data_IF_278933446931
#
_entry.id   IF_278933446931
#
_cell.length_a   1.000
_cell.length_b   1.000
_cell.length_c   1.000
_cell.angle_alpha   90.00
_cell.angle_beta   90.00
_cell.angle_gamma   90.00
#
_symmetry.space_group_name_H-M   'P 1'
#
loop_
_entity.id
_entity.type
_entity.pdbx_description
1 polymer ?
#
# COMPACT_ATOMS: atom_id res chain seq x y z
N UNK A 1 15.34 -52.38 -79.97
CA UNK A 1 14.16 -51.78 -80.62
C UNK A 1 13.49 -51.18 -79.46
N UNK A 2 13.62 -49.63 -79.88
CA UNK A 2 12.22 -48.82 -78.79
C UNK A 2 12.71 -48.55 -77.11
N UNK A 3 13.20 -46.95 -77.27
CA UNK A 3 12.59 -45.78 -76.74
C UNK A 3 13.31 -45.54 -75.69
N UNK A 4 14.41 -43.64 -75.31
CA UNK A 4 14.27 -42.71 -75.73
C UNK A 4 13.77 -42.28 -74.15
N UNK A 5 14.18 -41.25 -73.62
CA UNK A 5 15.42 -40.05 -73.38
C UNK A 5 15.12 -39.76 -72.53
N UNK A 6 16.49 -39.14 -72.47
CA UNK A 6 16.87 -37.46 -72.16
C UNK A 6 16.22 -36.77 -70.29
N UNK A 7 17.51 -36.69 -69.82
CA UNK A 7 17.68 -34.97 -68.88
C UNK A 7 16.91 -34.43 -67.88
N UNK A 8 17.41 -34.25 -66.87
CA UNK A 8 17.22 -33.69 -65.73
C UNK A 8 18.29 -32.56 -65.79
N UNK A 9 17.65 -31.26 -65.93
CA UNK A 9 18.34 -29.70 -65.92
C UNK A 9 16.88 -29.47 -65.46
N UNK A 10 16.47 -28.11 -65.29
CA UNK A 10 15.39 -27.05 -64.79
C UNK A 10 14.11 -27.92 -64.08
N UNK A 11 13.54 -27.25 -62.48
CA UNK A 11 12.84 -25.83 -62.17
C UNK A 11 13.64 -25.91 -61.44
N UNK A 12 14.13 -24.50 -61.11
CA UNK A 12 14.28 -23.68 -59.80
C UNK A 12 12.64 -22.92 -59.95
N UNK A 13 12.11 -22.79 -58.99
CA UNK A 13 10.62 -22.39 -58.71
C UNK A 13 9.47 -22.71 -57.61
N UNK A 14 9.50 -21.89 -57.10
CA UNK A 14 8.36 -22.13 -56.22
C UNK A 14 8.40 -23.01 -54.45
N UNK A 15 9.26 -22.63 -53.52
CA UNK A 15 8.94 -22.45 -52.22
C UNK A 15 8.31 -21.35 -51.80
N UNK A 16 7.19 -20.77 -52.19
CA UNK A 16 6.51 -19.55 -51.26
C UNK A 16 6.17 -19.95 -49.37
N UNK A 17 6.82 -18.95 -48.81
CA UNK A 17 5.90 -18.77 -47.84
C UNK A 17 4.72 -19.45 -47.23
N UNK A 18 5.50 -20.09 -46.42
CA UNK A 18 4.95 -20.34 -45.33
C UNK A 18 5.33 -19.81 -43.52
N UNK A 19 5.69 -18.61 -43.81
CA UNK A 19 6.11 -18.01 -42.30
C UNK A 19 4.79 -17.92 -41.83
N UNK A 20 4.74 -18.58 -40.53
CA UNK A 20 3.60 -18.53 -39.28
C UNK A 20 4.35 -17.14 -38.73
N UNK A 21 3.34 -16.02 -39.27
CA UNK A 21 3.27 -15.08 -38.34
C UNK A 21 2.23 -15.01 -37.24
N UNK A 22 3.09 -15.75 -36.45
CA UNK A 22 2.02 -15.76 -35.07
C UNK A 22 2.56 -14.27 -34.61
N UNK A 23 1.68 -13.46 -35.00
CA UNK A 23 1.65 -12.05 -34.19
C UNK A 23 1.09 -12.56 -32.93
N UNK A 24 1.48 -12.47 -31.94
CA UNK A 24 1.18 -12.76 -30.63
C UNK A 24 0.63 -11.43 -30.35
N UNK A 25 -0.60 -10.74 -30.68
CA UNK A 25 -1.13 -9.46 -30.05
C UNK A 25 -0.96 -9.36 -28.62
N UNK A 26 0.92 -8.82 -28.39
CA UNK A 26 0.88 -8.16 -27.19
C UNK A 26 0.02 -7.64 -27.25
N UNK A 27 -0.88 -7.26 -26.46
CA UNK A 27 -1.80 -6.27 -26.05
C UNK A 27 -1.01 -5.36 -24.91
N UNK A 28 0.31 -5.29 -25.09
CA UNK A 28 1.24 -3.90 -24.58
C UNK A 28 0.45 -2.81 -24.88
N UNK A 29 -0.17 -2.00 -23.63
CA UNK A 29 -0.26 -0.67 -23.71
C UNK A 29 1.01 -0.26 -24.57
N UNK A 30 1.24 1.21 -25.37
CA UNK A 30 2.32 1.44 -25.99
C UNK A 30 2.79 2.40 -24.35
N UNK A 31 4.41 2.52 -24.33
CA UNK A 31 4.84 3.19 -23.29
C UNK A 31 4.59 4.48 -22.70
N UNK A 32 3.98 4.90 -23.83
CA UNK A 32 3.99 6.73 -23.45
C UNK A 32 2.10 6.89 -22.60
N UNK A 33 1.29 5.59 -22.65
CA UNK A 33 0.21 6.05 -22.11
C UNK A 33 0.41 5.46 -20.62
N UNK A 34 1.27 4.87 -20.24
CA UNK A 34 2.03 4.86 -18.58
C UNK A 34 1.87 6.21 -17.65
N UNK A 35 1.12 6.92 -16.68
CA UNK A 35 1.37 8.14 -16.69
C UNK A 35 2.64 8.45 -15.27
N UNK A 36 2.44 6.63 -14.50
CA UNK A 36 3.48 6.40 -13.26
C UNK A 36 4.57 5.39 -13.89
N UNK A 37 5.71 5.54 -14.60
CA UNK A 37 6.45 4.64 -15.09
C UNK A 37 7.87 4.68 -13.93
N UNK A 38 7.82 5.59 -12.72
CA UNK A 38 8.73 5.02 -11.94
C UNK A 38 7.84 5.47 -10.54
N UNK A 39 7.94 4.68 -9.11
CA UNK A 39 7.91 5.09 -8.01
C UNK A 39 8.74 6.33 -7.76
N UNK A 40 10.46 6.53 -8.44
CA UNK A 40 11.09 7.44 -7.96
C UNK A 40 10.53 9.15 -8.04
N UNK A 41 10.27 9.63 -7.22
CA UNK A 41 9.34 11.28 -7.26
C UNK A 41 8.14 11.21 -6.39
N UNK A 42 7.85 9.93 -6.30
CA UNK A 42 6.40 9.60 -5.84
C UNK A 42 6.03 9.56 -3.90
N UNK A 43 4.81 9.80 -3.27
CA UNK A 43 4.59 9.99 -2.31
C UNK A 43 3.83 8.71 -2.46
N UNK A 44 3.54 7.78 -1.82
CA UNK A 44 2.40 6.40 -2.15
C UNK A 44 2.04 6.22 -0.59
N UNK A 45 0.94 6.13 -0.23
CA UNK A 45 -0.04 5.77 0.94
C UNK A 45 0.02 3.93 0.86
N UNK A 46 -0.19 2.85 1.79
CA UNK A 46 -0.90 2.06 2.28
C UNK A 46 -2.51 2.76 2.42
N UNK A 47 -3.26 1.52 1.46
CA UNK A 47 -4.80 1.27 1.71
C UNK A 47 -5.07 0.26 1.74
N UNK A 48 -5.95 0.13 2.88
CA UNK A 48 -6.51 -1.27 3.61
C UNK A 48 -8.02 -1.65 2.94
N UNK A 49 -8.51 -0.18 2.43
CA UNK A 49 -10.50 -0.54 2.46
C UNK A 49 -11.28 -1.77 2.69
N UNK A 50 -10.86 -1.94 4.18
CA UNK A 50 -11.24 -3.18 4.57
C UNK A 50 -12.52 -3.16 5.90
N UNK A 51 -13.08 -1.86 6.25
CA UNK A 51 -13.94 -1.13 7.34
C UNK A 51 -15.49 -1.49 6.40
N UNK A 52 -16.33 -2.06 7.13
CA UNK A 52 -17.18 -2.56 6.97
C UNK A 52 -18.44 -2.07 7.55
N UNK A 53 -19.53 -1.53 7.47
CA UNK A 53 -20.69 -1.04 8.45
C UNK A 53 -21.92 -2.33 8.30
N UNK A 54 -22.67 -2.16 8.97
CA UNK A 54 -24.04 -2.87 9.01
C UNK A 54 -24.75 -2.30 8.13
N UNK A 55 -25.32 -2.77 6.82
CA UNK A 55 -26.65 -2.41 5.88
C UNK A 55 -26.04 -1.89 4.77
N UNK A 56 -24.40 -2.19 4.62
CA UNK A 56 -23.69 -1.96 3.81
C UNK A 56 -23.83 -3.03 2.26
N UNK A 57 -22.90 -2.97 1.57
CA UNK A 57 -23.49 -3.67 0.00
C UNK A 57 -22.92 -5.18 0.35
N UNK A 58 -22.12 -5.18 1.30
CA UNK A 58 -20.82 -6.15 1.82
C UNK A 58 -21.96 -7.73 2.55
N UNK A 59 -22.82 -7.04 3.09
CA UNK A 59 -23.62 -7.93 4.07
C UNK A 59 -23.16 -8.58 4.91
N UNK A 60 -21.52 -8.11 5.75
CA UNK A 60 -21.18 -8.98 6.50
C UNK A 60 -20.82 -8.71 7.93
N UNK A 61 -21.91 -7.15 8.20
CA UNK A 61 -22.20 -7.05 9.20
C UNK A 61 -20.84 -5.70 9.53
N UNK A 62 -20.33 -5.52 11.22
CA UNK A 62 -19.32 -4.77 10.89
C UNK A 62 -18.22 -5.27 11.11
N UNK A 63 -16.75 -4.73 10.63
CA UNK A 63 -15.48 -5.21 10.14
C UNK A 63 -14.68 -3.81 10.48
N UNK A 64 -13.70 -4.38 11.38
CA UNK A 64 -12.36 -3.50 11.37
C UNK A 64 -12.69 -2.16 12.54
N UNK A 65 -13.77 -1.59 12.71
CA UNK A 65 -14.43 -0.80 14.06
C UNK A 65 -14.68 -1.10 14.85
N UNK A 66 -15.13 -2.56 15.26
CA UNK A 66 -14.71 -3.43 16.39
C UNK A 66 -15.34 -4.84 16.51
N UNK A 67 -14.75 -4.66 17.40
CA UNK A 67 -14.98 -6.77 17.75
C UNK A 67 -15.78 -7.75 17.75
N UNK A 68 -16.46 -9.28 17.90
CA UNK A 68 -17.53 -9.61 17.53
C UNK A 68 -18.90 -9.12 17.18
N UNK A 69 -18.65 -9.19 16.18
CA UNK A 69 -19.61 -8.35 14.99
C UNK A 69 -20.50 -6.83 15.72
N UNK A 70 -19.93 -6.37 16.86
CA UNK A 70 -20.59 -4.98 17.13
C UNK A 70 -19.80 -3.79 16.94
N UNK A 71 -19.88 -2.66 17.14
CA UNK A 71 -19.35 -1.41 16.64
C UNK A 71 -20.26 -0.15 17.77
N UNK A 72 -19.72 -0.78 19.59
CA UNK A 72 -20.25 0.15 20.49
C UNK A 72 -19.51 0.40 21.37
N UNK A 73 -19.34 1.09 22.40
CA UNK A 73 -18.59 1.71 23.51
C UNK A 73 -17.65 0.45 24.17
N UNK A 74 -18.14 -0.57 24.49
CA UNK A 74 -17.83 -2.02 24.72
C UNK A 74 -16.72 -2.94 23.64
N UNK A 75 -16.91 -2.72 22.25
CA UNK A 75 -16.69 -3.12 21.73
C UNK A 75 -15.16 -2.81 20.24
N UNK A 76 -15.35 -1.40 20.46
CA UNK A 76 -14.77 -0.81 19.30
C UNK A 76 -13.51 -0.94 19.71
N UNK A 77 -13.01 -0.88 18.13
CA UNK A 77 -11.47 -0.91 18.26
C UNK A 77 -10.70 0.19 17.76
N UNK A 78 -11.01 1.23 17.08
CA UNK A 78 -10.84 2.26 16.46
C UNK A 78 -10.29 3.30 17.74
N UNK A 79 -8.95 3.91 17.69
CA UNK A 79 -8.81 4.86 18.49
C UNK A 79 -9.44 6.81 17.73
N UNK A 80 -9.34 6.67 16.76
CA UNK A 80 -9.26 7.73 15.89
C UNK A 80 -10.51 7.79 15.02
N UNK A 81 -11.16 8.51 15.01
CA UNK A 81 -12.73 8.69 14.36
C UNK A 81 -12.25 9.55 12.99
N UNK A 82 -12.92 8.55 11.83
CA UNK A 82 -13.26 9.89 10.81
C UNK A 82 -13.99 11.06 10.61
N UNK A 83 -13.15 11.92 9.80
CA UNK A 83 -14.73 13.30 9.99
C UNK A 83 -15.60 13.01 8.47
N UNK A 84 -17.24 12.67 9.19
CA UNK A 84 -18.08 12.49 8.07
C UNK A 84 -19.09 13.76 7.41
N UNK A 85 -18.18 14.80 7.29
CA UNK A 85 -18.92 15.93 6.90
C UNK A 85 -18.73 15.98 4.95
N UNK A 86 -18.05 15.12 4.17
CA UNK A 86 -18.40 15.10 3.07
C UNK A 86 -18.76 13.69 2.26
N UNK A 87 -18.66 12.27 3.52
CA UNK A 87 -19.00 11.22 2.75
C UNK A 87 -20.64 11.46 2.58
N UNK A 88 -20.92 10.88 1.64
CA UNK A 88 -22.17 11.31 0.85
C UNK A 88 -23.23 9.96 1.35
N UNK A 89 -22.29 8.60 1.92
CA UNK A 89 -23.20 7.18 1.99
C UNK A 89 -22.83 7.37 3.38
N UNK A 90 -23.18 6.90 4.54
CA UNK A 90 -23.23 6.95 5.88
C UNK A 90 -23.72 5.79 6.61
N UNK A 91 -23.32 5.20 7.70
CA UNK A 91 -23.85 4.36 8.67
C UNK A 91 -24.38 4.75 10.23
N UNK A 92 -25.34 4.58 10.60
CA UNK A 92 -25.72 5.08 11.92
C UNK A 92 -24.92 4.16 12.93
N UNK A 93 -24.20 4.52 13.80
CA UNK A 93 -23.39 4.00 14.94
C UNK A 93 -24.03 3.90 16.41
N UNK A 94 -23.42 3.06 17.39
CA UNK A 94 -24.00 3.22 18.96
C UNK A 94 -23.26 4.47 19.58
N UNK A 95 -22.66 5.00 18.81
CA UNK A 95 -22.34 6.50 19.17
C UNK A 95 -22.76 7.76 19.07
N UNK A 96 -23.14 8.44 20.35
CA UNK A 96 -23.51 9.95 20.27
C UNK A 96 -22.64 11.20 20.28
N UNK A 97 -22.39 12.19 19.39
CA UNK A 97 -22.12 13.20 19.31
C UNK A 97 -22.20 13.99 20.23
N UNK A 98 -21.61 15.05 20.22
CA UNK A 98 -21.68 15.88 21.83
C UNK A 98 -23.03 17.35 21.96
N UNK A 99 -23.70 16.83 20.82
CA UNK A 99 -25.07 17.44 20.54
C UNK A 99 -26.43 16.52 20.94
N UNK A 100 -25.68 15.64 21.52
CA UNK A 100 -27.15 13.96 20.99
C UNK A 100 -27.20 13.82 19.84
N UNK A 101 -26.71 14.10 18.47
CA UNK A 101 -27.48 13.32 17.28
C UNK A 101 -26.62 11.86 17.68
N UNK A 102 -27.02 11.09 16.33
CA UNK A 102 -26.23 9.69 16.16
C UNK A 102 -24.85 9.92 15.38
N UNK A 103 -24.25 9.28 16.00
CA UNK A 103 -22.77 9.25 14.99
C UNK A 103 -22.56 8.54 13.69
N UNK A 104 -22.35 8.91 13.04
CA UNK A 104 -22.34 7.86 11.48
C UNK A 104 -21.02 7.23 11.13
N UNK A 105 -20.74 6.50 10.54
CA UNK A 105 -19.68 6.25 10.22
C UNK A 105 -19.80 5.48 8.38
N UNK A 106 -18.71 5.78 7.91
CA UNK A 106 -18.38 5.42 6.16
C UNK A 106 -18.39 3.48 6.23
N UNK A 107 -18.36 2.87 5.06
CA UNK A 107 -17.90 1.76 4.40
C UNK A 107 -17.16 1.47 3.69
N UNK A 108 -16.25 1.13 3.58
CA UNK A 108 -14.74 1.00 2.45
C UNK A 108 -15.66 0.14 0.99
N UNK A 109 -16.89 -0.67 0.96
CA UNK A 109 -17.31 -1.41 0.21
C UNK A 109 -17.87 -0.17 -0.58
N UNK A 110 -18.34 0.64 -0.27
CA UNK A 110 -19.37 1.89 -0.89
C UNK A 110 -18.12 2.68 -2.01
N UNK A 111 -18.62 2.97 -3.11
CA UNK A 111 -17.87 3.42 -4.64
C UNK A 111 -17.38 4.95 -4.20
N UNK A 112 -18.68 5.59 -3.58
CA UNK A 112 -18.51 7.23 -3.25
C UNK A 112 -17.63 7.31 -1.37
N UNK A 113 -17.54 6.20 -1.03
CA UNK A 113 -16.43 6.62 -0.27
C UNK A 113 -14.69 6.20 -0.75
N UNK A 114 -14.41 5.58 -1.72
CA UNK A 114 -13.35 5.25 -2.96
C UNK A 114 -13.10 6.50 -3.70
N UNK A 115 -14.13 6.63 -4.11
CA UNK A 115 -14.44 8.34 -4.58
C UNK A 115 -13.88 9.50 -4.07
N UNK A 116 -14.28 9.22 -3.07
CA UNK A 116 -13.97 10.85 -2.20
C UNK A 116 -12.62 10.58 -1.74
N UNK A 117 -11.93 9.46 -1.08
CA UNK A 117 -10.30 9.24 -0.78
C UNK A 117 -9.64 9.40 -1.85
N UNK A 118 -9.70 8.98 -3.43
CA UNK A 118 -9.20 9.90 -4.59
C UNK A 118 -9.11 10.65 -4.97
N UNK A 119 -10.12 11.55 -4.71
CA UNK A 119 -10.55 13.24 -4.59
C UNK A 119 -9.82 13.90 -3.91
N UNK A 120 -9.40 13.44 -2.89
CA UNK A 120 -8.73 14.24 -1.83
C UNK A 120 -7.55 13.88 -1.92
N UNK A 121 -7.04 12.75 -2.18
CA UNK A 121 -5.70 12.44 -3.08
C UNK A 121 -5.09 13.51 -3.96
N UNK A 122 -5.85 13.63 -5.36
CA UNK A 122 -6.22 14.48 -6.27
C UNK A 122 -5.57 16.25 -5.75
N UNK A 123 -6.88 16.62 -4.78
CA UNK A 123 -6.88 17.81 -3.93
C UNK A 123 -5.30 18.18 -3.84
N UNK A 124 -5.03 17.84 -2.66
CA UNK A 124 -3.98 17.61 -1.52
C UNK A 124 -2.68 17.26 -2.33
N UNK A 125 -2.53 16.55 -3.53
CA UNK A 125 -1.51 16.65 -4.45
C UNK A 125 -1.02 15.11 -3.68
N UNK A 126 -1.56 14.08 -3.47
CA UNK A 126 -1.10 12.97 -2.76
C UNK A 126 -0.74 11.68 -4.36
N UNK A 127 0.49 11.02 -4.44
CA UNK A 127 0.05 10.03 -5.55
C UNK A 127 -0.86 9.38 -6.06
N UNK A 128 -0.68 8.77 -4.90
CA UNK A 128 -1.54 7.44 -4.87
C UNK A 128 -1.30 6.03 -4.30
N UNK A 129 -1.80 5.53 -4.02
CA UNK A 129 -2.00 4.03 -3.17
C UNK A 129 -1.21 2.60 -3.25
N UNK A 130 -0.78 2.27 -2.44
CA UNK A 130 -0.98 0.83 -2.65
C UNK A 130 -2.00 0.30 -2.06
N UNK A 131 -3.01 -0.44 -2.54
CA UNK A 131 -3.83 -1.59 -2.20
C UNK A 131 -3.72 -2.39 -1.60
N UNK A 132 -4.09 -2.63 -0.29
CA UNK A 132 -3.84 -3.85 0.10
C UNK A 132 -4.67 -5.18 0.21
N UNK A 133 -3.71 -6.16 -0.33
CA UNK A 133 -4.54 -7.41 -0.64
C UNK A 133 -3.84 -8.67 0.52
N UNK A 134 -4.93 -8.71 1.22
CA UNK A 134 -4.85 -9.89 2.45
C UNK A 134 -4.48 -11.09 2.10
N UNK A 135 -3.89 -11.84 2.77
CA UNK A 135 -3.54 -13.15 2.17
C UNK A 135 -4.72 -13.98 1.98
N UNK A 136 -5.95 -13.56 2.95
CA UNK A 136 -6.99 -14.60 3.46
C UNK A 136 -7.95 -14.56 1.87
N UNK A 137 -7.54 -13.02 1.44
CA UNK A 137 -8.68 -13.19 0.49
C UNK A 137 -8.08 -13.64 -0.99
N UNK A 138 -7.50 -14.04 -0.94
CA UNK A 138 -6.44 -15.31 -2.13
C UNK A 138 -7.07 -16.49 -1.97
N UNK A 139 -7.70 -17.04 -1.04
CA UNK A 139 -8.18 -18.42 -1.07
C UNK A 139 -9.01 -19.13 -2.09
N UNK A 140 -9.77 -18.35 -1.81
CA UNK A 140 -10.90 -18.52 -2.51
C UNK A 140 -12.06 -17.76 -3.51
N UNK A 141 -13.08 -18.36 -4.69
CA UNK A 141 -14.09 -17.10 -5.20
C UNK A 141 -14.80 -16.32 -3.94
N UNK A 142 -14.95 -17.18 -2.89
CA UNK A 142 -15.87 -16.17 -1.95
C UNK A 142 -14.84 -15.53 -1.51
N UNK A 143 -13.94 -15.44 -0.87
CA UNK A 143 -12.72 -14.74 -0.20
C UNK A 143 -12.66 -13.35 -0.94
N UNK A 144 -12.56 -13.60 -2.39
CA UNK A 144 -12.41 -12.33 -3.60
C UNK A 144 -13.75 -11.12 -3.26
N UNK A 145 -14.68 -11.78 -3.38
CA UNK A 145 -15.66 -10.89 -4.20
C UNK A 145 -15.32 -9.15 -3.54
N UNK A 146 -15.59 -9.13 -2.16
CA UNK A 146 -15.66 -7.81 -1.68
C UNK A 146 -13.96 -7.50 -1.87
N UNK A 147 -12.83 -7.62 -1.35
CA UNK A 147 -11.77 -7.05 -1.84
C UNK A 147 -11.57 -6.96 -3.41
N UNK A 148 -12.31 -7.28 -4.34
CA UNK A 148 -12.38 -7.58 -5.62
C UNK A 148 -13.13 -5.35 -5.96
N UNK A 149 -14.42 -5.75 -5.18
CA UNK A 149 -15.23 -4.72 -5.43
C UNK A 149 -14.70 -3.61 -5.19
N UNK A 150 -13.52 -3.38 -3.82
CA UNK A 150 -13.09 -2.64 -3.15
C UNK A 150 -11.82 -2.06 -4.50
N UNK A 151 -11.36 -2.85 -5.18
CA UNK A 151 -10.00 -3.28 -6.16
C UNK A 151 -10.51 -2.19 -6.98
N UNK A 152 -11.93 -3.30 -7.86
CA UNK A 152 -12.56 -2.18 -9.23
C UNK A 152 -12.65 -0.61 -8.37
N UNK A 153 -13.63 -0.23 -7.36
CA UNK A 153 -13.76 0.96 -7.22
C UNK A 153 -12.70 2.09 -7.43
N UNK A 154 -11.66 1.29 -6.36
CA UNK A 154 -9.95 2.32 -6.73
C UNK A 154 -9.63 2.41 -7.84
N UNK A 155 -9.59 0.95 -8.77
CA UNK A 155 -9.16 1.32 -10.58
C UNK A 155 -10.15 2.30 -10.86
N UNK A 156 -11.58 2.67 -10.92
CA UNK A 156 -12.26 3.81 -11.36
C UNK A 156 -12.11 5.06 -10.54
N UNK A 157 -11.68 5.02 -9.81
CA UNK A 157 -11.25 6.23 -9.10
C UNK A 157 -10.07 7.15 -9.50
N UNK A 158 -9.27 5.89 -9.52
CA UNK A 158 -7.40 6.08 -9.97
C UNK A 158 -8.18 6.97 -10.90
N UNK A 159 -8.28 6.02 -11.99
CA UNK A 159 -8.68 6.43 -13.37
C UNK A 159 -9.06 7.98 -13.53
N UNK A 160 -10.22 8.26 -12.66
CA UNK A 160 -11.10 9.66 -12.36
C UNK A 160 -10.41 10.48 -12.54
N UNK A 161 -9.37 10.13 -11.24
CA UNK A 161 -8.11 11.37 -10.42
C UNK A 161 -6.85 11.47 -10.75
N UNK A 162 -6.75 10.79 -12.06
CA UNK A 162 -5.33 10.45 -12.53
C UNK A 162 -4.81 10.36 -11.46
N UNK A 163 -4.64 9.33 -10.53
CA UNK A 163 -3.78 8.81 -8.84
C UNK A 163 -2.86 7.39 -9.15
N UNK A 164 -1.83 7.50 -9.39
CA UNK A 164 -1.15 6.01 -9.19
C UNK A 164 -2.09 5.51 -8.02
N UNK A 165 -2.13 3.96 -8.71
CA UNK A 165 -2.37 2.51 -7.84
C UNK A 165 -1.42 1.57 -8.03
N UNK A 166 -1.08 0.81 -7.30
CA UNK A 166 -0.72 -0.53 -7.27
C UNK A 166 -1.14 -1.88 -6.45
N UNK A 167 -0.74 -2.60 -6.64
CA UNK A 167 -1.33 -4.15 -5.13
C UNK A 167 -0.27 -4.38 -4.68
N UNK A 168 -0.50 -4.65 -3.43
CA UNK A 168 0.09 -4.75 -2.43
C UNK A 168 -0.07 -5.94 -1.71
N UNK A 169 0.21 -7.22 -1.65
CA UNK A 169 0.19 -8.61 -0.94
C UNK A 169 0.06 -8.75 0.73
N UNK A 170 -0.42 -8.53 1.75
CA UNK A 170 -0.19 -8.74 3.08
C UNK A 170 -0.11 -10.28 3.35
N UNK A 171 0.98 -10.71 3.68
CA UNK A 171 1.05 -12.07 4.17
C UNK A 171 0.49 -12.26 5.71
N UNK A 172 -0.29 -11.12 6.20
CA UNK A 172 -0.94 -12.30 7.63
C UNK A 172 -1.66 -12.39 6.99
N UNK A 173 -2.25 -13.61 8.39
CA UNK A 173 -3.17 -14.24 7.73
C UNK A 173 -2.76 -15.86 7.19
N UNK A 174 -1.74 -15.83 6.67
CA UNK A 174 -1.45 -16.72 6.20
C UNK A 174 -0.80 -18.20 7.08
N UNK A 175 -1.77 -19.12 6.80
CA UNK A 175 -1.53 -20.08 7.49
C UNK A 175 -0.06 -21.06 7.53
N UNK A 176 0.52 -21.32 8.34
CA UNK A 176 1.93 -22.16 7.74
C UNK A 176 1.69 -23.72 7.42
N UNK A 177 0.87 -24.17 7.89
CA UNK A 177 0.63 -25.88 7.76
C UNK A 177 -0.23 -25.92 6.44
N UNK A 178 -1.08 -25.33 5.92
CA UNK A 178 -1.75 -25.15 5.40
C UNK A 178 -1.83 -24.26 3.83
N UNK A 179 -1.45 -23.55 4.20
CA UNK A 179 -1.32 -22.06 2.82
C UNK A 179 0.26 -22.07 2.49
N UNK A 180 0.21 -21.78 1.50
CA UNK A 180 2.10 -20.85 0.86
C UNK A 180 1.30 -19.71 -0.24
N UNK A 181 2.35 -19.00 -0.48
CA UNK A 181 2.30 -17.98 -1.15
C UNK A 181 1.84 -18.36 -3.34
N UNK A 182 1.73 -19.78 -3.66
CA UNK A 182 1.01 -20.17 -4.51
C UNK A 182 -0.42 -19.49 -4.71
N UNK A 183 -1.54 -19.75 -3.81
CA UNK A 183 -2.81 -18.93 -3.79
C UNK A 183 -2.26 -17.80 -4.26
N UNK A 184 -1.87 -16.47 -3.72
CA UNK A 184 -1.40 -15.18 -4.60
C UNK A 184 -0.78 -15.55 -6.34
N UNK A 185 -0.26 -16.63 -6.62
CA UNK A 185 0.19 -16.54 -7.84
C UNK A 185 -1.18 -16.60 -8.63
N UNK A 186 -2.31 -17.42 -7.99
CA UNK A 186 -3.50 -17.85 -8.86
C UNK A 186 -4.42 -16.98 -8.56
N UNK A 187 -4.06 -16.03 -8.05
CA UNK A 187 -4.99 -14.54 -7.30
C UNK A 187 -4.38 -13.57 -8.35
N UNK A 188 -3.15 -13.25 -8.57
CA UNK A 188 -2.60 -12.48 -9.59
C UNK A 188 -3.20 -12.54 -11.32
N UNK A 189 -2.87 -14.06 -11.38
CA UNK A 189 -3.98 -14.45 -12.52
C UNK A 189 -5.08 -14.31 -12.69
N UNK A 190 -6.14 -14.25 -11.79
CA UNK A 190 -7.06 -13.61 -11.76
C UNK A 190 -7.58 -12.19 -11.56
N UNK A 191 -6.58 -11.40 -11.13
CA UNK A 191 -6.61 -9.71 -11.12
C UNK A 191 -6.14 -9.27 -12.70
N UNK A 192 -5.04 -9.91 -13.02
CA UNK A 192 -4.83 -9.59 -14.53
C UNK A 192 -5.76 -9.87 -15.54
N UNK A 193 -6.52 -11.12 -15.60
CA UNK A 193 -7.44 -11.57 -16.53
C UNK A 193 -8.72 -11.08 -16.58
N UNK A 194 -9.19 -10.74 -14.64
CA UNK A 194 -11.01 -10.62 -14.87
C UNK A 194 -11.25 -8.74 -14.33
N UNK A 195 -10.21 -8.40 -13.74
CA UNK A 195 -10.06 -7.01 -13.15
C UNK A 195 -9.13 -6.24 -14.52
N UNK A 196 -8.41 -6.59 -15.39
CA UNK A 196 -7.49 -6.53 -16.22
C UNK A 196 -6.23 -5.01 -15.30
N UNK A 197 -6.10 -5.63 -13.94
CA UNK A 197 -5.35 -4.80 -12.86
C UNK A 197 -4.48 -4.06 -13.42
N UNK A 198 -3.34 -4.43 -14.07
CA UNK A 198 -2.06 -3.28 -15.06
C UNK A 198 -2.43 -2.87 -16.15
N UNK A 199 -3.85 -3.05 -16.69
CA UNK A 199 -4.14 -2.44 -18.22
C UNK A 199 -5.32 -1.66 -18.20
N UNK A 200 -5.90 -1.22 -17.17
CA UNK A 200 -7.13 -0.65 -16.66
C UNK A 200 -7.33 0.89 -17.44
N UNK A 201 -8.51 1.23 -18.65
CA UNK A 201 -8.31 2.55 -18.48
C UNK A 201 -7.98 2.59 -20.03
N UNK A 202 -8.51 4.25 -20.51
CA UNK A 202 -7.55 4.84 -21.59
C UNK A 202 -6.36 4.67 -21.27
N UNK A 203 -5.95 5.43 -20.26
CA UNK A 203 -4.09 5.80 -19.73
C UNK A 203 -4.14 4.89 -18.39
N UNK A 204 -2.75 4.75 -18.31
CA UNK A 204 -2.87 3.72 -17.45
C UNK A 204 -1.77 3.89 -16.30
N UNK A 205 -2.51 4.43 -15.13
CA UNK A 205 -2.52 4.47 -13.71
C UNK A 205 -1.96 3.98 -12.84
N UNK A 206 -1.79 2.10 -13.14
CA UNK A 206 -0.83 1.51 -12.61
C UNK A 206 0.53 1.53 -12.39
N UNK A 207 0.65 1.67 -10.69
CA UNK A 207 2.27 2.26 -10.43
C UNK A 207 3.40 1.33 -11.19
N UNK A 208 4.30 2.47 -11.88
CA UNK A 208 5.25 1.52 -12.66
C UNK A 208 6.95 1.33 -12.16
N UNK A 209 7.91 0.66 -11.48
CA UNK A 209 8.53 1.03 -11.23
C UNK A 209 9.73 0.16 -12.40
N UNK A 210 11.05 0.79 -12.80
CA UNK A 210 11.75 0.23 -14.06
C UNK A 210 11.38 0.32 -14.87
N UNK A 211 10.13 0.95 -15.06
CA UNK A 211 9.56 0.76 -16.63
C UNK A 211 8.43 -0.45 -16.85
N UNK A 212 8.06 -1.20 -15.60
CA UNK A 212 7.58 -2.47 -15.50
C UNK A 212 6.26 -2.13 -14.23
N UNK A 213 4.77 -2.84 -14.41
CA UNK A 213 4.12 -2.68 -13.13
C UNK A 213 4.74 -3.36 -12.05
N UNK A 214 4.53 -2.64 -10.83
CA UNK A 214 4.90 -2.51 -9.61
C UNK A 214 3.57 -3.47 -8.60
N UNK A 215 4.71 -4.63 -8.14
CA UNK A 215 3.71 -5.22 -7.06
C UNK A 215 4.58 -5.47 -6.04
N UNK A 216 3.74 -5.13 -5.16
CA UNK A 216 4.71 -5.30 -3.46
C UNK A 216 4.04 -6.84 -2.58
N UNK A 217 4.61 -6.76 -1.68
CA UNK A 217 4.83 -8.53 -1.06
C UNK A 217 5.35 -7.41 0.66
N UNK A 218 4.18 -7.75 1.48
CA UNK A 218 4.50 -7.01 2.97
C UNK A 218 4.72 -8.16 3.48
N UNK A 219 4.94 -8.23 5.16
CA UNK A 219 5.45 -9.12 6.05
C UNK A 219 6.26 -10.31 6.04
N UNK A 220 7.53 -9.75 5.38
CA UNK A 220 8.50 -11.00 4.72
C UNK A 220 9.52 -10.75 6.27
N UNK A 221 9.84 -11.71 7.10
CA UNK A 221 11.02 -11.53 7.99
C UNK A 221 10.66 -11.12 8.96
N UNK A 222 9.05 -10.60 9.76
CA UNK A 222 9.19 -10.47 10.89
C UNK A 222 8.77 -11.87 11.76
N UNK A 223 9.12 -11.61 13.38
CA UNK A 223 9.48 -13.09 14.15
C UNK A 223 8.08 -13.52 14.46
N UNK A 224 7.17 -12.08 14.67
CA UNK A 224 5.80 -12.59 15.59
C UNK A 224 4.71 -13.17 13.97
N UNK A 225 5.30 -13.34 13.32
CA UNK A 225 4.61 -13.98 11.75
C UNK A 225 4.50 -15.77 12.33
N UNK A 226 3.30 -16.80 11.72
CA UNK A 226 3.43 -17.74 11.91
C UNK A 226 4.51 -18.51 11.44
N UNK A 227 4.61 -18.13 10.19
CA UNK A 227 5.35 -19.06 9.16
C UNK A 227 7.13 -18.97 8.97
N UNK A 228 7.41 -19.47 8.43
CA UNK A 228 8.68 -19.36 8.26
C UNK A 228 9.17 -18.94 6.80
N UNK A 229 9.79 -18.49 6.66
CA UNK A 229 10.09 -17.31 4.85
C UNK A 229 10.87 -18.86 4.33
N UNK A 230 11.11 -19.41 4.46
CA UNK A 230 12.19 -20.60 3.96
C UNK A 230 11.03 -21.73 3.49
N UNK A 231 9.64 -21.54 3.82
CA UNK A 231 9.08 -22.55 3.65
C UNK A 231 7.41 -22.56 2.90
N UNK A 232 6.80 -20.54 2.64
CA UNK A 232 6.04 -20.32 2.22
C UNK A 232 6.21 -20.58 0.36
N UNK A 233 7.16 -20.66 -0.50
CA UNK A 233 7.37 -20.17 -1.75
C UNK A 233 7.74 -19.47 -1.86
N UNK A 234 7.68 -18.04 -1.16
CA UNK A 234 8.13 -16.50 -1.66
C UNK A 234 8.79 -16.92 -2.77
N UNK A 235 10.13 -17.93 -2.47
CA UNK A 235 11.17 -17.29 -3.66
C UNK A 235 10.34 -17.72 -5.15
N UNK A 236 9.44 -18.88 -5.15
CA UNK A 236 8.69 -19.14 -6.27
C UNK A 236 7.51 -17.83 -6.68
N UNK A 237 6.69 -17.34 -5.93
CA UNK A 237 6.24 -16.19 -6.00
C UNK A 237 6.64 -14.91 -6.49
N UNK A 238 8.26 -14.39 -6.38
CA UNK A 238 8.92 -13.35 -6.90
C UNK A 238 9.13 -14.03 -8.22
N UNK A 239 10.09 -15.20 -8.71
CA UNK A 239 10.14 -15.73 -9.46
C UNK A 239 9.02 -15.73 -10.61
N UNK A 240 8.19 -16.25 -10.25
CA UNK A 240 7.00 -15.74 -10.98
C UNK A 240 6.52 -14.52 -11.54
N UNK A 241 6.19 -13.71 -10.32
CA UNK A 241 5.77 -11.93 -10.86
C UNK A 241 6.86 -11.67 -11.98
N UNK A 242 8.43 -11.97 -11.54
CA UNK A 242 9.33 -11.46 -12.44
C UNK A 242 9.04 -11.97 -14.08
N UNK A 243 9.47 -13.49 -14.07
CA UNK A 243 9.95 -13.90 -15.17
C UNK A 243 8.50 -15.17 -16.15
N UNK A 244 7.44 -15.20 -15.41
CA UNK A 244 6.04 -15.54 -16.18
C UNK A 244 5.81 -14.93 -17.81
N UNK A 245 6.15 -15.57 -18.48
CA UNK A 245 5.43 -15.17 -19.68
C UNK A 245 4.37 -14.68 -20.01
N UNK A 246 3.39 -14.91 -19.29
CA UNK A 246 2.04 -14.00 -19.50
C UNK A 246 1.83 -12.88 -18.27
N UNK A 247 1.88 -13.69 -17.20
CA UNK A 247 1.46 -12.90 -15.54
C UNK A 247 2.65 -12.04 -15.63
N UNK A 248 3.66 -12.35 -15.98
CA UNK A 248 5.43 -11.79 -14.91
C UNK A 248 5.36 -10.14 -16.03
N UNK A 249 6.92 -10.42 -15.66
CA UNK A 249 7.57 -8.92 -16.17
C UNK A 249 7.14 -7.35 -15.02
N UNK A 250 6.99 -7.95 -13.96
CA UNK A 250 6.63 -6.98 -12.73
C UNK A 250 8.16 -6.61 -12.43
N UNK A 251 8.10 -5.28 -11.57
CA UNK A 251 9.04 -5.22 -10.64
C UNK A 251 8.38 -5.08 -9.12
N UNK A 252 9.44 -5.98 -8.68
CA UNK A 252 8.84 -5.93 -7.12
C UNK A 252 9.49 -5.26 -6.04
N UNK A 253 8.64 -5.25 -4.98
CA UNK A 253 8.59 -4.69 -3.37
C UNK A 253 8.36 -5.69 -2.58
N UNK A 254 9.51 -5.05 -1.12
CA UNK A 254 9.32 -6.34 -0.08
C UNK A 254 9.15 -5.68 0.76
N UNK A 255 7.90 -5.51 1.76
CA UNK A 255 7.83 -5.09 2.75
C UNK A 255 8.32 -6.27 3.87
N UNK A 256 9.45 -5.58 4.47
CA UNK A 256 10.07 -6.13 6.05
C UNK A 256 10.39 -5.39 6.75
N UNK A 257 10.79 -6.19 8.00
CA UNK A 257 11.55 -5.35 9.30
C UNK A 257 11.66 -4.02 9.55
N UNK A 258 12.34 -3.24 10.30
CA UNK A 258 12.67 -2.36 10.31
C UNK A 258 14.32 -2.33 10.27
N UNK A 259 14.85 -3.63 11.30
CA UNK A 259 15.87 -3.98 11.26
C UNK A 259 16.44 -4.50 10.45
N UNK A 260 16.36 -4.87 9.14
CA UNK A 260 16.15 -5.97 8.02
C UNK A 260 17.73 -6.28 7.49
N UNK A 261 18.40 -4.65 7.76
CA UNK A 261 19.84 -4.44 7.46
C UNK A 261 21.11 -5.50 8.52
N UNK A 262 19.88 -5.50 9.64
CA UNK A 262 21.20 -6.45 10.89
C UNK A 262 20.96 -7.75 10.88
N UNK A 263 19.45 -8.02 10.50
CA UNK A 263 18.50 -9.04 10.97
C UNK A 263 18.52 -9.65 12.33
N UNK A 264 18.17 -8.37 12.95
CA UNK A 264 17.94 -8.48 14.90
C UNK A 264 16.97 -7.43 15.06
N UNK A 265 16.43 -7.79 16.25
CA UNK A 265 15.63 -6.94 17.01
C UNK A 265 14.14 -7.26 16.51
N UNK A 266 13.54 -6.43 15.20
CA UNK A 266 12.54 -7.01 15.01
C UNK A 266 12.24 -7.85 13.73
N UNK A 267 13.42 -8.22 13.28
CA UNK A 267 13.64 -8.67 12.26
C UNK A 267 14.21 -10.32 12.80
N UNK A 268 13.66 -11.49 11.84
CA UNK A 268 14.18 -12.51 11.90
C UNK A 268 16.15 -12.83 11.66
N UNK A 269 16.56 -13.42 12.11
CA UNK A 269 18.10 -13.58 12.13
C UNK A 269 18.39 -14.88 11.19
N UNK A 270 17.97 -14.54 9.97
CA UNK A 270 17.93 -15.65 8.73
C UNK A 270 18.43 -15.04 7.57
N UNK A 271 19.68 -15.20 7.11
CA UNK A 271 20.19 -14.31 5.90
C UNK A 271 19.48 -14.49 4.87
N UNK A 272 18.54 -15.87 4.75
CA UNK A 272 17.41 -15.88 3.36
C UNK A 272 16.78 -14.66 3.35
N UNK A 273 16.27 -13.70 4.46
CA UNK A 273 15.80 -12.69 3.75
C UNK A 273 16.58 -11.73 3.14
N UNK A 274 17.79 -11.80 3.41
CA UNK A 274 19.21 -10.65 2.18
C UNK A 274 18.73 -10.82 1.02
N UNK A 275 18.87 -12.41 0.48
CA UNK A 275 18.71 -13.09 -0.41
C UNK A 275 17.35 -13.15 -1.19
N UNK A 276 16.41 -12.97 -0.60
CA UNK A 276 14.97 -12.94 -0.92
C UNK A 276 14.89 -10.83 -1.19
N UNK A 277 15.65 -10.38 -0.67
CA UNK A 277 15.14 -8.86 -1.05
C UNK A 277 16.58 -8.45 -2.10
N UNK A 278 17.72 -8.97 -2.06
CA UNK A 278 18.44 -9.16 -3.33
C UNK A 278 17.61 -9.63 -4.74
N UNK A 279 16.77 -10.16 -4.83
CA UNK A 279 15.67 -10.75 -5.86
C UNK A 279 14.66 -10.11 -6.43
N UNK A 280 14.53 -8.77 -5.46
CA UNK A 280 13.56 -7.43 -5.78
C UNK A 280 14.01 -6.31 -5.94
N UNK A 281 13.26 -5.62 -6.41
CA UNK A 281 13.73 -3.96 -6.80
C UNK A 281 13.87 -3.01 -6.11
N UNK A 282 12.71 -3.55 -5.30
CA UNK A 282 12.60 -2.59 -3.91
C UNK A 282 12.64 -2.89 -2.41
N UNK A 283 13.09 -2.44 -1.44
CA UNK A 283 12.83 -2.92 -0.22
C UNK A 283 12.22 -1.57 0.71
N UNK A 284 11.30 -2.05 1.84
CA UNK A 284 9.90 -1.07 2.23
C UNK A 284 10.60 -1.43 3.74
N UNK A 285 11.16 -0.92 4.77
CA UNK A 285 10.69 -1.18 6.33
C UNK A 285 9.76 -0.51 6.47
N UNK A 286 8.85 -1.71 7.51
CA UNK A 286 7.87 -0.78 8.19
C UNK A 286 8.54 -0.78 9.32
N UNK A 287 8.13 0.88 9.79
CA UNK A 287 8.36 1.86 10.78
C UNK A 287 7.86 2.32 12.12
N UNK A 288 6.16 1.46 11.35
CA UNK A 288 5.30 2.26 12.63
C UNK A 288 5.67 1.65 13.99
N UNK A 289 5.16 2.46 14.87
CA UNK A 289 5.77 1.98 16.19
C UNK A 289 7.68 1.70 16.57
N UNK A 290 8.26 1.82 15.97
CA UNK A 290 9.93 1.48 16.08
C UNK A 290 10.54 3.21 16.47
N UNK A 291 9.94 4.15 16.02
CA UNK A 291 10.60 5.48 16.63
C UNK A 291 9.81 6.63 16.82
N UNK A 292 9.82 7.50 17.84
CA UNK A 292 9.17 8.76 18.30
C UNK A 292 9.81 9.68 18.86
N UNK A 293 9.50 11.22 19.21
CA UNK A 293 10.01 12.19 19.16
C UNK A 293 10.49 12.14 20.98
N UNK A 294 10.18 11.60 21.70
CA UNK A 294 10.19 11.90 22.72
C UNK A 294 11.54 11.51 23.67
N UNK A 295 12.27 10.34 22.68
CA UNK A 295 13.48 9.82 22.85
C UNK A 295 14.45 11.11 22.04
N UNK A 296 14.64 12.06 22.61
CA UNK A 296 15.63 13.48 22.49
C UNK A 296 16.56 13.32 21.55
N UNK A 297 16.81 11.96 21.41
CA UNK A 297 18.13 11.40 20.43
C UNK A 297 17.01 10.76 18.88
N UNK A 298 15.89 10.07 18.81
CA UNK A 298 15.52 9.00 18.42
C UNK A 298 15.50 9.75 16.74
N UNK A 299 15.48 11.09 16.47
CA UNK A 299 15.14 11.70 15.10
C UNK A 299 16.54 11.66 14.46
N UNK A 300 17.63 11.95 14.98
CA UNK A 300 19.13 11.77 14.74
C UNK A 300 19.02 10.47 14.37
N UNK A 301 18.90 9.37 15.44
CA UNK A 301 19.10 8.41 14.98
C UNK A 301 17.93 7.55 14.03
N UNK A 302 17.03 7.94 13.62
CA UNK A 302 16.24 8.06 12.57
C UNK A 302 17.01 8.40 11.21
N UNK A 303 17.24 9.16 11.41
CA UNK A 303 18.05 10.15 10.12
C UNK A 303 19.17 8.87 9.15
N UNK A 304 20.27 9.19 10.86
CA UNK A 304 21.75 8.03 10.91
C UNK A 304 20.85 6.43 9.94
N UNK A 305 19.69 6.18 10.63
CA UNK A 305 19.27 4.56 10.24
C UNK A 305 18.96 4.47 9.16
N UNK A 306 18.09 5.93 8.57
CA UNK A 306 17.93 5.65 6.95
C UNK A 306 19.48 5.72 6.19
N UNK A 307 20.03 6.22 6.48
CA UNK A 307 21.28 6.27 5.45
C UNK A 307 22.10 5.19 5.54
N UNK A 308 22.01 4.06 6.12
CA UNK A 308 22.60 3.51 6.91
C UNK A 308 21.64 2.15 5.78
N UNK A 309 20.68 2.12 5.67
CA UNK A 309 19.71 1.21 5.23
C UNK A 309 19.63 1.80 3.73
N UNK A 310 19.52 3.30 3.14
CA UNK A 310 20.05 3.60 1.79
C UNK A 310 21.37 3.18 1.10
N UNK A 311 22.20 2.79 1.91
CA UNK A 311 23.94 2.37 1.30
C UNK A 311 24.07 1.26 1.11
N UNK A 312 23.12 0.73 2.15
CA UNK A 312 23.15 -0.81 1.88
C UNK A 312 22.05 -1.63 0.80
N UNK A 313 21.02 -1.08 0.88
CA UNK A 313 20.07 -1.27 -0.65
C UNK A 313 20.94 -0.85 -1.63
N UNK A 314 21.80 0.30 -1.74
CA UNK A 314 22.32 0.61 -3.15
C UNK A 314 23.47 -0.40 -3.63
N UNK A 315 24.07 -0.69 -1.92
CA UNK A 315 25.39 -1.89 -2.34
C UNK A 315 24.75 -3.13 -2.97
N UNK A 316 23.64 -3.57 -2.71
CA UNK A 316 23.16 -4.63 -3.05
C UNK A 316 22.31 -4.57 -4.31
N UNK A 317 21.82 -3.48 -4.90
CA UNK A 317 21.23 -3.21 -5.97
C UNK A 317 20.08 -2.98 -6.17
N UNK A 318 19.31 -2.54 -4.75
CA UNK A 318 17.52 -2.74 -4.52
C UNK A 318 17.89 -1.08 -4.30
N UNK A 319 16.78 -0.44 -4.81
CA UNK A 319 15.85 0.39 -4.73
C UNK A 319 15.32 0.39 -3.30
N UNK A 320 15.60 1.63 -2.02
CA UNK A 320 15.25 2.11 -0.77
C UNK A 320 13.44 2.39 -0.89
N UNK A 321 12.57 2.10 -0.11
CA UNK A 321 11.77 3.69 0.58
C UNK A 321 11.33 3.22 1.63
N UNK A 322 11.64 4.36 2.44
CA UNK A 322 11.41 4.71 3.67
C UNK A 322 9.97 4.86 4.00
N UNK A 323 9.61 4.18 5.24
CA UNK A 323 7.93 4.31 6.03
C UNK A 323 8.22 5.82 6.95
N UNK A 324 7.00 6.15 6.83
CA UNK A 324 6.51 7.63 7.59
C UNK A 324 5.30 7.21 8.34
N UNK A 325 4.38 7.51 9.13
CA UNK A 325 3.64 8.25 9.70
C UNK A 325 3.27 8.83 10.54
N UNK A 326 1.86 9.42 10.71
CA UNK A 326 1.67 10.57 11.61
C UNK A 326 1.34 10.58 12.90
N UNK A 327 1.04 9.21 13.54
CA UNK A 327 1.28 8.66 14.90
C UNK A 327 1.02 7.25 15.21
N UNK A 328 0.31 7.43 16.43
CA UNK A 328 0.33 5.33 16.51
C UNK A 328 -0.45 5.16 17.85
N UNK A 329 -1.76 5.23 17.96
CA UNK A 329 -2.68 4.53 18.62
C UNK A 329 -3.63 3.48 18.98
N UNK A 330 -3.16 2.69 19.82
CA UNK A 330 -4.39 1.39 19.41
C UNK A 330 -4.81 0.81 21.32
N UNK A 331 -4.90 1.83 21.61
CA UNK A 331 -5.99 2.13 23.73
C UNK A 331 -7.12 1.48 23.32
N UNK A 332 -7.90 1.25 22.73
CA UNK A 332 -9.31 1.06 22.38
C UNK A 332 -8.81 -0.67 21.78
N UNK A 333 -8.46 -1.13 20.48
CA UNK A 333 -8.01 -2.31 19.77
C UNK A 333 -7.45 -3.15 20.82
N UNK A 334 -6.15 -2.51 21.75
CA UNK A 334 -5.74 -3.36 23.32
C UNK A 334 -6.78 -4.19 23.84
N UNK A 335 -7.63 -3.41 24.02
CA UNK A 335 -8.71 -3.68 25.53
C UNK A 335 -9.25 -5.45 24.52
N UNK A 336 -9.06 -5.85 23.63
CA UNK A 336 -10.02 -6.44 22.86
C UNK A 336 -8.61 -7.61 22.26
N UNK A 337 -7.87 -6.98 21.91
CA UNK A 337 -6.54 -7.66 20.96
C UNK A 337 -5.69 -8.27 21.97
N UNK A 338 -5.14 -7.43 23.19
CA UNK A 338 -3.88 -7.61 24.11
C UNK A 338 -4.47 -7.18 25.28
N UNK A 339 -5.44 -7.54 25.93
CA UNK A 339 -5.43 -7.87 27.22
C UNK A 339 -5.58 -6.10 28.01
N UNK A 340 -5.76 -5.16 27.52
CA UNK A 340 -5.79 -4.01 27.78
C UNK A 340 -4.09 -3.55 27.86
N UNK A 341 -3.10 -4.36 27.44
CA UNK A 341 -1.71 -4.04 27.64
C UNK A 341 -1.31 -2.70 27.11
N UNK A 342 -1.85 -2.39 26.45
CA UNK A 342 -1.20 -0.67 25.62
C UNK A 342 -2.40 0.55 25.84
N UNK A 343 -1.81 1.55 26.20
CA UNK A 343 -2.21 3.10 26.35
C UNK A 343 -2.85 3.65 24.85
N UNK A 344 -3.48 4.71 24.65
CA UNK A 344 -3.88 5.40 23.69
C UNK A 344 -2.29 6.16 23.39
N UNK A 345 -2.22 7.23 22.29
CA UNK A 345 -1.08 8.03 21.69
C UNK A 345 -0.47 7.54 22.24
N UNK A 346 0.52 6.09 21.84
CA UNK A 346 1.74 5.69 22.13
C UNK A 346 3.05 6.79 21.14
N UNK A 347 2.08 7.13 20.46
CA UNK A 347 2.85 7.90 19.18
C UNK A 347 2.12 8.55 19.02
N UNK A 348 2.49 10.10 20.17
CA UNK A 348 1.03 11.22 19.83
C UNK A 348 1.38 12.15 18.40
N UNK A 349 0.89 12.76 17.84
CA UNK A 349 0.99 13.08 16.70
C UNK A 349 1.73 14.85 16.36
N UNK A 350 1.02 15.38 17.55
CA UNK A 350 2.08 16.55 18.03
C UNK A 350 1.62 17.97 17.24
N UNK A 351 0.24 17.97 16.36
CA UNK A 351 0.35 18.51 15.63
C UNK A 351 0.61 18.61 14.28
N UNK A 352 1.34 17.35 14.05
CA UNK A 352 1.83 17.03 13.05
C UNK A 352 3.16 16.96 13.01
N UNK A 353 4.12 17.84 14.04
CA UNK A 353 5.26 17.81 14.67
C UNK A 353 6.12 16.32 14.30
N UNK A 354 5.28 15.32 14.88
CA UNK A 354 6.17 14.23 14.37
C UNK A 354 6.26 13.82 13.10
N UNK A 355 5.05 13.52 12.71
CA UNK A 355 4.90 13.62 11.06
C UNK A 355 6.30 14.18 10.24
N UNK A 356 6.15 15.66 10.64
CA UNK A 356 6.95 16.38 9.23
C UNK A 356 8.17 15.83 9.78
N UNK A 357 9.03 16.01 11.14
CA UNK A 357 10.16 15.40 11.29
C UNK A 357 10.50 14.15 10.92
N UNK A 358 9.40 13.14 11.01
CA UNK A 358 10.33 12.00 9.82
C UNK A 358 10.22 12.25 8.12
N UNK A 359 9.21 13.26 7.68
CA UNK A 359 9.40 13.50 6.33
C UNK A 359 10.70 14.23 6.40
N UNK A 360 11.27 15.19 6.84
CA UNK A 360 12.23 16.04 6.97
C UNK A 360 13.39 14.95 6.54
N UNK A 361 13.01 14.31 8.05
CA UNK A 361 14.86 13.44 8.18
C UNK A 361 15.00 12.16 6.88
N UNK A 362 13.90 11.58 6.19
CA UNK A 362 14.09 11.19 5.12
C UNK A 362 14.72 11.33 4.13
N UNK A 363 13.76 12.73 3.83
CA UNK A 363 14.50 13.41 2.53
C UNK A 363 15.40 14.02 2.76
N UNK A 364 16.09 14.42 3.91
CA UNK A 364 17.29 14.99 4.00
C UNK A 364 18.45 13.70 3.95
N UNK A 365 18.09 12.20 4.47
CA UNK A 365 18.95 11.31 4.30
C UNK A 365 18.89 10.94 2.96
N UNK A 366 18.56 11.33 1.91
CA UNK A 366 18.60 11.31 0.40
C UNK A 366 17.40 9.91 -0.52
N UNK A 367 16.02 9.93 0.78
CA UNK A 367 15.08 9.44 0.16
C UNK A 367 14.62 9.81 -1.12
N UNK A 368 14.51 9.01 -2.11
CA UNK A 368 13.61 9.58 -3.73
C UNK A 368 12.33 8.84 -3.46
N UNK A 369 11.71 8.23 -2.77
CA UNK A 369 10.62 7.80 -2.84
C UNK A 369 10.04 7.87 -1.06
N UNK A 370 8.66 7.97 -0.69
CA UNK A 370 8.07 7.67 0.60
C UNK A 370 6.74 6.93 0.51
N UNK A 371 6.53 5.85 1.31
CA UNK A 371 5.96 5.31 1.57
C UNK A 371 5.05 5.76 2.92
N UNK A 372 3.56 6.03 2.53
CA UNK A 372 2.70 6.92 4.20
C UNK A 372 2.34 5.64 4.64
N UNK A 373 2.08 5.17 5.85
CA UNK A 373 1.84 4.09 6.87
C UNK A 373 0.55 5.09 7.87
N UNK A 374 -0.83 5.44 7.60
CA UNK A 374 -1.24 4.89 5.83
C UNK A 374 -2.28 6.01 6.12
N UNK A 375 -2.88 5.67 4.45
CA UNK A 375 -4.39 6.38 4.19
C UNK A 375 -5.50 6.41 5.12
N UNK A 376 -5.82 4.98 5.48
CA UNK A 376 -6.66 4.89 6.01
C UNK A 376 -6.86 4.50 7.45
N UNK A 377 -5.98 3.30 7.79
CA UNK A 377 -5.93 2.43 8.71
C UNK A 377 -6.22 3.37 10.25
N UNK A 378 -7.28 3.33 10.62
CA UNK A 378 -7.83 4.35 11.97
C UNK A 378 -8.10 3.44 13.32
N UNK A 379 -8.05 2.33 12.67
CA UNK A 379 -7.32 0.60 14.11
C UNK A 379 -6.73 1.01 14.92
N UNK A 380 -4.95 1.44 14.06
CA UNK A 380 -3.88 1.78 14.70
C UNK A 380 -3.72 3.75 14.50
N UNK A 381 -4.67 4.13 14.54
CA UNK A 381 -4.46 5.60 13.72
C UNK A 381 -3.21 5.74 13.11
N UNK A 382 -3.07 5.92 12.36
CA UNK A 382 -1.93 5.92 11.83
C UNK A 382 -2.54 6.64 10.45
N UNK A 383 -3.95 6.35 10.42
CA UNK A 383 -4.58 7.19 9.01
C UNK A 383 -4.18 8.58 8.83
N UNK A 384 -3.86 9.05 7.28
CA UNK A 384 -3.63 10.67 6.95
C UNK A 384 -4.88 11.13 6.33
N UNK A 385 -5.83 10.25 6.12
CA UNK A 385 -7.08 11.06 5.84
C UNK A 385 -7.85 11.97 7.40
N UNK A 386 -9.14 12.23 6.20
CA UNK A 386 -9.58 13.25 7.23
C UNK A 386 -10.29 12.83 8.48
N UNK A 387 -10.21 13.24 9.30
CA UNK A 387 -10.48 12.70 11.23
C UNK A 387 -10.87 13.77 11.73
N UNK A 388 -12.07 13.80 12.43
CA UNK A 388 -12.40 15.14 13.42
C UNK A 388 -11.93 15.29 14.61
N UNK A 389 -11.97 16.77 15.15
CA UNK A 389 -10.78 17.05 16.33
C UNK A 389 -12.39 16.85 17.48
N UNK A 390 -13.45 16.94 16.93
CA UNK A 390 -14.42 16.77 17.89
C UNK A 390 -15.41 15.30 17.36
N UNK A 391 -14.73 13.58 18.33
CA UNK A 391 -15.12 12.62 17.89
C UNK A 391 -16.55 12.31 18.92
N UNK A 392 -17.21 11.19 19.25
CA UNK A 392 -18.21 10.99 19.90
C UNK A 392 -17.99 10.84 21.27
N UNK A 393 -18.95 10.99 22.28
CA UNK A 393 -18.38 11.51 23.67
C UNK A 393 -18.65 10.10 24.35
N UNK A 394 -19.42 9.48 24.18
CA UNK A 394 -19.79 8.01 25.08
C UNK A 394 -18.67 7.25 24.89
N UNK A 395 -17.70 6.74 24.02
CA UNK A 395 -16.24 6.54 23.82
C UNK A 395 -15.01 7.03 24.30
N UNK A 396 -13.98 6.73 25.00
CA UNK A 396 -12.62 7.47 24.20
C UNK A 396 -12.51 7.33 22.59
N UNK A 397 -11.63 8.59 22.43
CA UNK A 397 -11.19 8.66 20.85
C UNK A 397 -10.08 9.83 21.23
N UNK A 398 -9.05 9.56 20.26
CA UNK A 398 -8.16 10.77 20.70
C UNK A 398 -8.88 11.81 19.13
N UNK A 399 -8.13 13.02 19.47
CA UNK A 399 -8.42 14.40 18.80
C UNK A 399 -7.49 14.25 17.53
N UNK A 400 -7.33 15.16 17.38
CA UNK A 400 -6.46 16.49 16.36
C UNK A 400 -5.22 17.24 16.82
N UNK A 401 -5.27 17.02 18.26
CA UNK A 401 -4.56 18.31 18.16
C UNK A 401 -4.91 20.06 18.30
N UNK A 402 -6.40 19.87 17.97
CA UNK A 402 -7.11 21.13 17.53
C UNK A 402 -6.84 21.51 15.79
N UNK A 403 -6.31 20.73 15.56
CA UNK A 403 -6.03 21.12 13.87
C UNK A 403 -7.10 20.45 12.98
N UNK A 404 -7.46 21.39 11.99
CA UNK A 404 -8.33 21.03 10.66
C UNK A 404 -8.23 19.60 10.46
N UNK A 405 -9.17 19.46 9.88
CA UNK A 405 -9.18 17.08 9.85
C UNK A 405 -8.78 16.70 8.42
N UNK A 406 -8.01 17.78 7.21
CA UNK A 406 -7.01 17.76 6.49
C UNK A 406 -5.47 17.95 6.82
N UNK A 407 -5.52 18.46 7.92
CA UNK A 407 -4.22 18.92 8.13
C UNK A 407 -2.75 17.52 7.54
N UNK A 408 -3.66 15.80 7.66
CA UNK A 408 -2.07 15.59 7.26
C UNK A 408 -2.22 15.06 6.22
N UNK A 409 -3.30 15.59 5.55
CA UNK A 409 -3.60 15.31 3.57
C UNK A 409 -2.25 16.37 3.12
N UNK A 410 -2.65 17.60 3.91
CA UNK A 410 -1.48 18.73 3.49
C UNK A 410 -0.42 18.22 3.50
N UNK A 411 -0.20 17.75 4.20
CA UNK A 411 1.28 17.85 5.16
C UNK A 411 2.24 16.54 4.07
N UNK A 412 1.18 15.07 3.64
CA UNK A 412 1.34 14.45 2.44
C UNK A 412 1.87 15.30 1.18
N UNK A 413 1.14 15.73 1.00
CA UNK A 413 1.14 16.77 -0.56
C UNK A 413 1.94 17.43 -0.28
N UNK A 414 3.25 18.57 0.50
CA UNK A 414 4.27 19.29 0.30
C UNK A 414 5.11 18.21 0.23
N UNK A 415 4.88 17.03 1.06
CA UNK A 415 6.14 15.92 0.84
C UNK A 415 6.55 15.35 -0.89
N UNK A 416 4.70 15.80 -1.25
CA UNK A 416 5.51 15.36 -2.55
C UNK A 416 5.92 16.14 -3.84
N UNK A 417 5.34 17.52 -3.31
CA UNK A 417 5.72 18.33 -4.25
C UNK A 417 7.45 18.85 -3.67
N UNK A 418 8.34 18.51 -2.50
CA UNK A 418 9.26 18.38 -2.55
C UNK A 418 10.20 17.58 -2.90
N UNK A 419 9.93 16.08 -3.23
CA UNK A 419 10.24 14.96 -4.13
C UNK A 419 9.91 15.46 -5.49
N UNK A 420 9.14 16.20 -6.05
CA UNK A 420 8.99 16.28 -7.47
C UNK A 420 9.75 17.12 -7.60
N UNK A 421 9.36 18.53 -7.48
CA UNK A 421 10.27 19.64 -7.76
C UNK A 421 11.41 20.03 -7.11
N UNK A 422 12.00 19.30 -6.24
CA UNK A 422 13.23 19.94 -5.57
C UNK A 422 12.94 21.08 -4.40
N UNK A 423 11.92 21.23 -4.12
CA UNK A 423 11.56 22.74 -3.20
C UNK A 423 12.81 22.82 -2.13
N UNK A 424 12.86 23.66 -1.79
CA UNK A 424 13.84 23.85 0.02
C UNK A 424 12.97 22.74 0.76
N UNK A 425 13.88 22.05 1.05
CA UNK A 425 13.57 21.38 2.13
C UNK A 425 13.60 22.02 3.55
N UNK A 426 12.17 22.56 4.42
CA UNK A 426 12.18 23.46 5.48
C UNK A 426 12.12 22.24 6.61
N UNK A 427 12.80 22.50 8.10
CA UNK A 427 12.85 21.38 9.27
C UNK A 427 11.63 21.79 9.74
N UNK A 428 11.59 22.91 9.89
CA UNK A 428 10.07 23.68 10.97
C UNK A 428 8.95 23.24 10.37
N UNK A 429 8.04 22.84 11.29
CA UNK A 429 6.60 22.80 10.22
C UNK A 429 6.15 24.11 10.50
N UNK A 430 6.49 24.93 11.12
CA UNK A 430 6.04 26.37 10.77
C UNK A 430 5.92 26.91 9.94
N UNK A 431 7.41 26.69 9.40
CA UNK A 431 7.96 27.54 7.83
C UNK A 431 7.26 26.89 6.59
N UNK A 432 6.38 25.94 7.26
CA UNK A 432 6.05 25.37 5.53
C UNK A 432 4.38 26.30 4.98
N UNK A 433 4.15 27.18 6.13
CA UNK A 433 2.86 28.05 5.24
C UNK A 433 3.32 29.07 5.47
N UNK A 434 4.61 29.75 4.87
CA UNK A 434 5.53 31.15 5.28
C UNK A 434 5.75 31.10 3.64
N UNK A 435 5.26 31.93 2.48
CA UNK A 435 5.34 31.77 1.35
C UNK A 435 7.34 32.15 1.52
N UNK A 436 7.89 31.18 -0.03
CA UNK A 436 9.15 31.21 -0.08
C UNK A 436 9.11 32.71 -0.54
N UNK A 437 10.55 33.63 0.25
CA UNK A 437 10.61 34.66 -0.29
C UNK A 437 11.59 34.52 -1.63
#
# INVERSE_FOLDING_TARGET
MKQMYKNRKVIKGIIILNLILVIAMSNGMAQDDVLYKSYKGLVMCGYQGWFRAIGDNANVGWGHFGNKGKFDPEHLTIDIYPDMSEYEKTYSTAFVNKDGSTAHIFSSVDESTTDLHFKWMKEYGIDGVFMQRFFDYTRNKDSRKIPDLVLKNAQTASQKYERAFAVMYDLSGLNPDTDDCSTIIEDWKHLVDQLQITNFGEKNNYLHHNEKPLVAIWGIGFPDRPYNIRNIKLERLIDFLKHDPVYGGCSIMLGVPTYFRQLDSDCVSDDYLHYLIRKADIVMPWMVGRFTLDVFSGMNFYRAHVKKDLKWSKENGVDYVPCVYPGFSWGNLSRVEFDGKFDYEQIPRYGGKFFWNQIYNVLDAGAKMIYVAMFDEVDEATAIFKCTDSPPVNARFINMDGFPSDHYLKLTGKASKILKEKQLLKKNIEELNKPCN
#
